data_IF_775173309470
#
_entry.id   IF_775173309470
#
_cell.length_a   1.000
_cell.length_b   1.000
_cell.length_c   1.000
_cell.angle_alpha   90.00
_cell.angle_beta   90.00
_cell.angle_gamma   90.00
#
_symmetry.space_group_name_H-M   'P 1'
#
loop_
_entity.id
_entity.type
_entity.pdbx_description
1 polymer ?
#
# COMPACT_ATOMS: atom_id res chain seq x y z
N UNK A 1 -15.39 5.48 -15.09
CA UNK A 1 -15.88 5.73 -13.53
C UNK A 1 -15.21 6.82 -13.47
N UNK A 2 -15.56 8.11 -13.42
CA UNK A 2 -14.83 9.15 -13.04
C UNK A 2 -14.50 9.38 -11.58
N UNK A 3 -13.00 8.88 -10.71
CA UNK A 3 -12.48 8.94 -9.66
C UNK A 3 -13.04 10.50 -9.50
N UNK A 4 -13.88 10.63 -8.55
CA UNK A 4 -14.97 11.91 -7.71
C UNK A 4 -13.22 12.41 -7.11
N UNK A 5 -13.03 13.65 -7.47
CA UNK A 5 -12.16 14.13 -6.87
C UNK A 5 -12.32 14.85 -5.18
N UNK A 6 -13.73 14.81 -4.59
CA UNK A 6 -14.26 14.94 -3.74
C UNK A 6 -14.07 13.61 -2.85
N UNK A 7 -14.18 12.53 -3.28
CA UNK A 7 -14.08 11.58 -2.59
C UNK A 7 -12.16 10.58 -1.84
N UNK A 8 -11.61 11.55 -3.27
CA UNK A 8 -10.05 11.04 -3.44
C UNK A 8 -9.35 12.14 -1.76
N UNK A 9 -10.25 13.76 -1.82
CA UNK A 9 -9.66 14.93 -1.01
C UNK A 9 -10.26 13.91 0.72
N UNK A 10 -11.56 13.41 0.71
CA UNK A 10 -11.74 12.99 1.99
C UNK A 10 -10.92 11.71 2.22
N UNK A 11 -11.05 11.01 1.58
CA UNK A 11 -9.69 10.02 1.91
C UNK A 11 -8.27 10.41 2.63
N UNK A 12 -7.94 11.50 1.63
CA UNK A 12 -6.72 11.91 2.12
C UNK A 12 -6.95 12.39 3.39
N UNK A 13 -7.57 13.22 4.23
CA UNK A 13 -8.28 13.98 5.32
C UNK A 13 -8.36 13.25 6.14
N UNK A 14 -8.98 12.15 6.33
CA UNK A 14 -8.92 10.90 6.88
C UNK A 14 -7.48 10.05 7.13
N UNK A 15 -6.85 10.18 6.55
CA UNK A 15 -5.59 9.56 6.87
C UNK A 15 -4.52 10.61 7.17
N UNK A 16 -4.36 11.93 6.87
CA UNK A 16 -4.03 12.98 7.91
C UNK A 16 -4.46 13.05 9.35
N UNK A 17 -5.95 12.52 9.58
CA UNK A 17 -5.98 12.91 10.89
C UNK A 17 -6.07 12.00 11.84
N UNK A 18 -5.85 10.44 11.30
CA UNK A 18 -5.58 9.54 11.59
C UNK A 18 -4.60 8.58 11.07
N UNK A 19 -3.60 8.87 10.90
CA UNK A 19 -1.74 8.03 10.34
C UNK A 19 -1.69 7.00 11.18
N UNK A 20 -2.31 6.33 11.78
CA UNK A 20 -2.16 5.44 12.61
C UNK A 20 -2.77 4.40 12.22
N UNK A 21 -4.22 4.48 11.67
CA UNK A 21 -4.74 3.58 10.79
C UNK A 21 -4.69 3.22 9.42
N UNK A 22 -3.57 4.18 8.57
CA UNK A 22 -3.60 3.56 7.74
C UNK A 22 -1.96 2.92 7.42
N UNK A 23 -1.54 2.88 8.73
CA UNK A 23 -0.08 2.00 9.20
C UNK A 23 -0.68 0.90 9.48
N UNK A 24 -1.86 0.77 9.90
CA UNK A 24 -2.58 -0.65 10.49
C UNK A 24 -3.32 -1.74 9.08
N UNK A 25 -3.20 -0.42 7.88
CA UNK A 25 -4.32 -0.98 6.52
C UNK A 25 -3.08 -1.85 6.20
N UNK A 26 -2.03 -0.92 5.85
CA UNK A 26 -0.48 -1.59 5.37
C UNK A 26 0.08 -2.14 6.00
N UNK A 27 -0.18 -2.62 7.45
CA UNK A 27 0.82 -3.99 8.26
C UNK A 27 0.64 -4.60 7.86
N UNK A 28 -0.60 -5.70 7.29
CA UNK A 28 -0.30 -6.86 6.59
C UNK A 28 1.07 -7.22 5.99
N UNK A 29 1.10 -6.20 5.07
CA UNK A 29 2.19 -6.19 3.51
C UNK A 29 3.55 -6.05 4.34
N UNK A 30 3.72 -4.93 5.56
CA UNK A 30 5.07 -4.75 6.34
C UNK A 30 5.71 -6.35 6.68
N UNK A 31 4.58 -7.04 6.96
CA UNK A 31 4.66 -8.22 8.37
C UNK A 31 5.30 -9.11 7.70
N UNK A 32 4.52 -9.62 6.21
CA UNK A 32 5.75 -10.59 5.03
C UNK A 32 6.43 -10.04 4.56
N UNK A 33 6.64 -8.43 4.53
CA UNK A 33 7.87 -8.08 4.13
C UNK A 33 9.36 -8.40 4.72
N UNK A 34 9.25 -8.34 5.88
CA UNK A 34 10.07 -8.45 7.02
C UNK A 34 9.99 -9.68 7.41
N UNK A 35 9.00 -10.65 7.41
CA UNK A 35 9.57 -12.22 7.56
C UNK A 35 10.24 -12.60 6.71
N UNK A 36 9.83 -12.53 5.06
CA UNK A 36 10.78 -12.62 4.06
C UNK A 36 12.30 -12.12 4.40
N UNK A 37 12.33 -11.19 4.86
CA UNK A 37 14.09 -10.91 5.30
C UNK A 37 14.60 -12.10 6.53
N UNK A 38 14.09 -11.67 7.44
CA UNK A 38 14.30 -12.51 8.53
C UNK A 38 14.54 -14.19 8.12
N UNK A 39 13.63 -14.68 6.77
CA UNK A 39 13.65 -15.96 6.94
C UNK A 39 15.03 -16.00 5.02
N UNK A 40 15.99 -14.57 5.25
CA UNK A 40 16.70 -14.38 4.34
C UNK A 40 16.38 -14.87 2.53
N UNK A 41 15.37 -14.66 2.30
CA UNK A 41 14.57 -14.36 1.06
C UNK A 41 14.43 -13.54 0.34
N UNK A 42 15.77 -12.94 0.60
CA UNK A 42 15.76 -11.42 -0.42
C UNK A 42 15.60 -11.21 -1.20
N UNK A 43 15.54 -12.03 -2.47
CA UNK A 43 14.93 -12.35 -4.09
C UNK A 43 12.86 -11.63 -3.43
N UNK A 44 12.57 -12.87 -2.87
CA UNK A 44 11.24 -13.24 -2.86
C UNK A 44 10.51 -11.73 -2.37
N UNK A 45 11.63 -11.27 -1.16
CA UNK A 45 11.05 -9.72 -0.60
C UNK A 45 10.94 -8.93 -1.79
N UNK A 46 12.08 -8.91 -2.11
CA UNK A 46 12.22 -7.61 -3.66
C UNK A 46 11.24 -8.05 -4.51
N UNK A 47 11.18 -9.05 -4.73
CA UNK A 47 9.90 -9.32 -5.30
C UNK A 47 8.02 -9.18 -5.00
N UNK A 48 8.44 -9.06 -3.80
CA UNK A 48 6.52 -9.06 -3.35
C UNK A 48 6.49 -7.36 -3.08
N UNK A 49 8.15 -6.70 -3.07
CA UNK A 49 8.11 -5.62 -2.54
C UNK A 49 7.61 -4.68 -3.91
N UNK A 50 8.23 -5.12 -5.10
CA UNK A 50 7.96 -4.66 -6.58
C UNK A 50 6.55 -4.98 -6.85
N UNK A 51 5.88 -6.06 -6.63
CA UNK A 51 4.43 -6.55 -6.25
C UNK A 51 3.33 -5.63 -5.88
N UNK A 52 3.84 -5.43 -4.88
CA UNK A 52 2.74 -4.55 -3.74
C UNK A 52 2.90 -3.00 -3.86
N UNK A 53 3.89 -2.50 -4.62
CA UNK A 53 4.12 -1.22 -5.20
C UNK A 53 3.57 -1.14 -6.47
N UNK A 54 4.10 -1.72 -7.24
CA UNK A 54 3.56 -2.12 -8.58
C UNK A 54 2.08 -2.28 -8.58
N UNK A 55 1.71 -3.08 -7.95
CA UNK A 55 0.38 -3.72 -7.74
C UNK A 55 -0.59 -2.40 -7.75
N UNK A 56 -0.17 -1.86 -5.88
CA UNK A 56 -0.62 -0.73 -5.92
C UNK A 56 -0.81 0.50 -6.32
N UNK A 57 0.47 0.81 -7.12
CA UNK A 57 0.38 2.42 -8.06
C UNK A 57 -0.42 1.65 -9.37
N UNK A 58 -0.11 0.30 -9.96
CA UNK A 58 -1.49 0.32 -11.20
C UNK A 58 -2.84 0.35 -10.63
N UNK A 59 -3.04 -0.28 -9.64
CA UNK A 59 -4.49 -0.16 -8.88
C UNK A 59 -5.17 1.26 -9.01
N UNK A 60 -4.28 2.63 -8.53
CA UNK A 60 -4.45 3.68 -8.16
C UNK A 60 -4.90 4.48 -9.64
N UNK A 61 -3.36 3.72 -10.63
CA UNK A 61 -4.01 5.08 -11.82
C UNK A 61 -5.01 4.06 -13.07
N UNK A 62 -5.01 3.12 -12.69
CA UNK A 62 -6.24 2.07 -13.48
C UNK A 62 -7.44 2.61 -13.61
N UNK A 63 -7.63 3.55 -12.78
CA UNK A 63 -9.13 3.81 -12.41
C UNK A 63 -9.05 5.29 -12.66
N UNK A 64 -7.95 6.29 -13.02
CA UNK A 64 -8.09 7.51 -14.14
C UNK A 64 -8.50 7.39 -15.56
#
# INVERSE_FOLDING_TARGET
MAIDRDKSRAVSEVVRQHPAMSLVAVSPGIAVFVTLLLLDQTFLAILFLVLAVGGGAYLLTRKR
#
